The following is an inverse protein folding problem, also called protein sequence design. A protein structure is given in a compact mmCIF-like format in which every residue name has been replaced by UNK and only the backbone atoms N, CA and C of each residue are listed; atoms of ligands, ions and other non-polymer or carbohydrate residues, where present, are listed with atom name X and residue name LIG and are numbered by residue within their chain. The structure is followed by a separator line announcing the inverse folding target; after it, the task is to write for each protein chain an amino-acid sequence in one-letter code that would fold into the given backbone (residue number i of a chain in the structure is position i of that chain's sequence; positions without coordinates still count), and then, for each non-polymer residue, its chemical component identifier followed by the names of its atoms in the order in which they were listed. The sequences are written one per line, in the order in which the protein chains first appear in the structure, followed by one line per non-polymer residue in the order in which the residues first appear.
data_IF_381302105843
#
_entry.id   IF_381302105843
#
_cell.length_a   1.000
_cell.length_b   1.000
_cell.length_c   1.000
_cell.angle_alpha   90.00
_cell.angle_beta   90.00
_cell.angle_gamma   90.00
#
_symmetry.space_group_name_H-M   'P 1'
#
loop_
_entity.id
_entity.type
_entity.pdbx_description
1 polymer ?
#
# COMPACT_ATOMS: atom_id res chain seq x y z
N UNK A 1 13.02 15.34 -1.62
CA UNK A 1 13.68 15.43 -0.39
C UNK A 1 14.94 15.97 0.11
N UNK A 2 16.04 15.90 -0.97
CA UNK A 2 17.07 15.83 -1.50
C UNK A 2 17.29 17.50 -1.61
N UNK A 3 16.86 18.91 -1.35
CA UNK A 3 16.42 20.00 -1.62
C UNK A 3 15.73 20.82 -0.41
N UNK A 4 15.37 19.64 0.52
CA UNK A 4 15.29 20.44 1.99
C UNK A 4 16.56 20.97 2.90
N UNK A 5 16.31 21.44 4.06
CA UNK A 5 17.39 21.58 4.98
C UNK A 5 17.28 20.69 5.58
N UNK A 6 18.45 19.55 6.11
CA UNK A 6 18.42 18.33 6.46
C UNK A 6 18.60 18.13 8.04
N UNK A 7 18.28 19.58 8.71
CA UNK A 7 17.54 19.59 9.98
C UNK A 7 16.08 19.67 10.27
N UNK A 8 15.26 20.21 9.20
CA UNK A 8 13.84 19.79 9.38
C UNK A 8 13.41 17.87 9.81
N UNK A 9 12.52 18.48 11.05
CA UNK A 9 12.05 16.86 11.09
C UNK A 9 10.90 16.64 9.98
N UNK A 10 10.63 15.20 10.44
CA UNK A 10 9.69 14.92 8.92
C UNK A 10 8.29 15.48 9.50
N UNK A 11 7.93 15.74 10.78
CA UNK A 11 6.52 16.46 11.02
C UNK A 11 6.70 17.80 10.64
N UNK A 12 7.72 18.43 9.96
CA UNK A 12 7.71 20.18 9.78
C UNK A 12 7.71 19.73 8.07
N UNK A 13 7.38 18.61 7.43
CA UNK A 13 7.82 18.38 6.22
C UNK A 13 6.63 18.40 5.58
N UNK A 14 6.10 18.96 4.08
CA UNK A 14 4.72 18.21 3.75
C UNK A 14 5.05 17.19 2.62
N UNK A 15 4.38 16.00 3.13
CA UNK A 15 4.84 14.66 2.88
C UNK A 15 3.81 14.26 1.57
N UNK A 16 3.65 14.25 0.43
CA UNK A 16 2.64 13.82 -0.25
C UNK A 16 2.98 12.53 -0.08
N UNK A 17 1.12 11.55 0.40
CA UNK A 17 1.04 10.32 0.13
C UNK A 17 -0.16 9.63 -0.37
N UNK A 18 -0.30 8.73 -0.16
CA UNK A 18 -0.90 7.79 -1.45
C UNK A 18 -1.78 6.79 0.05
N UNK A 19 -3.29 6.64 -0.38
CA UNK A 19 -4.12 5.76 0.83
C UNK A 19 -4.26 4.70 0.06
N UNK A 20 -4.21 2.99 1.08
CA UNK A 20 -4.01 2.23 0.08
C UNK A 20 -3.13 1.77 -0.61
N UNK A 21 -2.38 2.29 -0.88
CA UNK A 21 -0.81 2.30 -1.92
C UNK A 21 -0.98 1.13 -2.67
N UNK A 22 -1.13 0.21 -2.64
CA UNK A 22 -1.16 -1.46 -2.86
C UNK A 22 -1.93 -1.29 -3.83
N UNK A 23 -3.32 -0.65 -3.77
CA UNK A 23 -4.80 -1.09 -4.35
C UNK A 23 -5.09 -0.76 -6.06
N UNK A 24 -3.68 -1.32 -7.02
CA UNK A 24 -3.47 -0.75 -8.14
C UNK A 24 -3.70 -1.72 -9.38
N UNK A 25 -3.69 -3.14 -8.85
CA UNK A 25 -4.08 -4.05 -9.54
C UNK A 25 -5.18 -4.96 -8.91
N UNK A 26 -6.58 -4.76 -8.92
CA UNK A 26 -7.55 -5.70 -8.66
C UNK A 26 -8.30 -6.31 -9.72
N UNK A 27 -8.26 -7.95 -9.54
CA UNK A 27 -8.56 -8.92 -10.35
C UNK A 27 -10.19 -9.05 -10.64
N UNK A 28 -11.26 -8.62 -9.53
CA UNK A 28 -12.05 -9.02 -9.11
C UNK A 28 -13.04 -7.64 -10.10
N UNK A 29 -13.33 -7.63 -11.14
CA UNK A 29 -13.47 -6.43 -11.70
C UNK A 29 -15.09 -5.93 -11.58
N UNK A 30 -16.07 -6.81 -10.76
CA UNK A 30 -17.18 -6.48 -10.26
C UNK A 30 -16.81 -5.17 -9.20
N UNK A 31 -16.36 -5.52 -8.30
CA UNK A 31 -15.85 -4.84 -7.27
C UNK A 31 -14.87 -3.38 -7.35
N UNK A 32 -13.77 -3.52 -8.46
CA UNK A 32 -12.77 -2.95 -8.23
C UNK A 32 -13.17 -1.48 -8.23
N UNK A 33 -13.69 -0.74 -8.34
CA UNK A 33 -14.20 0.15 -8.45
C UNK A 33 -14.54 1.26 -6.95
N UNK A 34 -14.22 -0.09 -6.27
CA UNK A 34 -14.66 0.16 -4.87
C UNK A 34 -13.34 0.08 -3.98
N UNK A 35 -12.79 -0.30 -4.52
CA UNK A 35 -11.07 -1.57 -3.86
C UNK A 35 -9.98 -0.30 -4.05
N UNK A 36 -9.47 -0.23 -5.58
CA UNK A 36 -8.52 -0.05 -6.29
C UNK A 36 -8.93 1.92 -6.10
N UNK A 37 -7.83 1.85 -4.99
CA UNK A 37 -7.37 3.64 -4.69
C UNK A 37 -6.59 4.03 -6.05
N UNK A 38 -5.94 3.55 -6.50
CA UNK A 38 -4.69 3.89 -6.75
C UNK A 38 -4.68 3.51 -8.64
N UNK A 39 -4.26 3.84 -9.37
CA UNK A 39 -3.49 3.71 -10.66
C UNK A 39 -2.10 3.29 -11.26
N UNK A 40 -1.03 3.86 -10.29
CA UNK A 40 0.24 3.48 -10.51
C UNK A 40 0.72 2.01 -9.28
N UNK A 41 1.60 1.84 -9.81
CA UNK A 41 2.58 0.96 -8.90
C UNK A 41 3.50 1.50 -8.27
N UNK A 42 4.02 0.83 -7.40
CA UNK A 42 4.56 1.70 -5.70
C UNK A 42 5.76 2.00 -6.15
N UNK A 43 6.48 1.68 -7.83
CA UNK A 43 7.65 2.60 -7.68
C UNK A 43 7.22 3.56 -8.75
N UNK A 44 6.26 3.68 -9.58
CA UNK A 44 5.66 4.82 -10.29
C UNK A 44 4.89 5.94 -9.18
N UNK A 45 4.40 5.57 -8.37
CA UNK A 45 4.33 6.49 -6.67
C UNK A 45 5.32 7.34 -6.67
N UNK A 46 6.43 6.64 -6.05
CA UNK A 46 7.80 7.14 -5.77
C UNK A 46 8.32 8.21 -6.64
N UNK A 47 8.57 7.60 -7.64
CA UNK A 47 9.02 8.68 -8.88
C UNK A 47 8.32 9.36 -9.20
N UNK A 48 6.90 9.23 -8.83
CA UNK A 48 5.92 10.77 -8.38
C UNK A 48 6.00 11.40 -7.32
N UNK A 49 7.04 11.26 -6.66
CA UNK A 49 6.96 12.21 -5.39
C UNK A 49 6.50 11.54 -4.51
N UNK A 50 5.60 10.80 -4.43
CA UNK A 50 5.21 9.92 -3.31
C UNK A 50 5.82 9.64 -2.20
N UNK A 51 5.55 9.80 -1.01
CA UNK A 51 6.78 9.60 0.33
C UNK A 51 5.94 9.00 1.16
N UNK A 52 4.90 8.57 1.41
CA UNK A 52 4.47 8.43 2.55
C UNK A 52 3.32 7.50 1.63
N UNK A 53 3.23 6.02 2.36
CA UNK A 53 2.58 4.88 2.10
C UNK A 53 1.85 4.22 2.87
N UNK A 54 1.02 4.11 2.14
CA UNK A 54 -0.34 3.84 3.29
C UNK A 54 -0.65 2.11 3.13
N UNK A 55 -0.22 0.92 3.61
CA UNK A 55 0.00 -0.36 3.32
C UNK A 55 -0.98 -1.11 4.19
N UNK A 56 -2.08 -1.42 3.45
CA UNK A 56 -2.95 -2.42 3.95
C UNK A 56 -2.57 -4.03 4.31
N UNK A 57 -2.34 -5.18 5.02
CA UNK A 57 -2.02 -6.40 4.85
C UNK A 57 -2.73 -7.61 5.28
N UNK A 58 -2.70 -8.45 4.74
CA UNK A 58 -3.06 -9.48 5.64
C UNK A 58 -2.19 -11.22 5.63
N UNK A 59 -2.86 -12.07 5.73
CA UNK A 59 -1.64 -13.41 6.29
C UNK A 59 -2.64 -14.50 5.35
N UNK A 60 -1.27 -14.91 4.73
CA UNK A 60 -1.75 -16.74 4.11
C UNK A 60 -2.05 -17.39 5.22
N UNK A 61 -3.26 -17.92 4.70
CA UNK A 61 -3.77 -19.42 5.74
C UNK A 61 -2.43 -20.66 5.85
N UNK A 62 -1.73 -20.63 5.09
CA UNK A 62 -0.46 -21.39 5.33
C UNK A 62 0.93 -20.53 5.35
N UNK A 63 1.55 -20.96 5.79
CA UNK A 63 2.90 -19.99 6.29
C UNK A 63 2.80 -18.86 6.45
N UNK A 64 3.83 -18.12 6.71
CA UNK A 64 4.22 -16.81 7.27
C UNK A 64 4.01 -15.50 6.33
N UNK A 65 3.99 -15.86 5.41
CA UNK A 65 4.02 -14.82 4.26
C UNK A 65 3.13 -13.47 4.48
N UNK A 66 2.83 -12.23 4.07
CA UNK A 66 2.05 -11.05 4.14
C UNK A 66 1.98 -10.83 3.28
N UNK A 67 0.59 -10.81 2.40
CA UNK A 67 0.52 -9.85 1.59
C UNK A 67 -0.25 -8.39 1.20
N UNK A 68 -0.36 -7.99 0.35
CA UNK A 68 -1.43 -6.32 0.72
C UNK A 68 -2.62 -6.83 0.08
N UNK A 69 -4.31 -6.01 0.76
CA UNK A 69 -5.47 -6.47 1.02
C UNK A 69 -5.63 -5.14 1.01
N UNK A 70 -7.38 -5.15 0.66
CA UNK A 70 -8.33 -4.10 1.12
C UNK A 70 -9.31 -4.20 1.24
N UNK A 71 -9.81 -4.41 2.34
CA UNK A 71 -10.98 -5.11 2.79
C UNK A 71 -11.20 -6.81 2.51
N UNK A 72 -10.54 -7.34 2.78
CA UNK A 72 -9.95 -8.76 2.27
C UNK A 72 -9.93 -9.19 1.14
N UNK A 73 -10.11 -8.00 0.29
CA UNK A 73 -9.72 -8.89 -1.36
C UNK A 73 -7.97 -8.17 -1.94
N UNK A 74 -7.17 -9.51 -1.74
CA UNK A 74 -5.93 -9.50 -1.86
C UNK A 74 -5.55 -9.08 -3.05
N UNK A 75 -4.58 -7.89 -3.14
CA UNK A 75 -4.46 -7.15 -4.27
C UNK A 75 -2.89 -7.85 -5.10
N UNK A 76 -2.82 -7.38 -6.31
CA UNK A 76 -1.83 -8.06 -7.40
C UNK A 76 -1.04 -7.36 -8.06
N UNK A 77 -0.14 -8.15 -8.60
CA UNK A 77 1.11 -7.64 -9.29
C UNK A 77 0.93 -7.32 -10.75
N UNK A 78 1.53 -6.49 -11.43
CA UNK A 78 1.35 -6.55 -12.73
C UNK A 78 1.30 -7.87 -13.85
N UNK A 79 2.31 -8.67 -13.18
CA UNK A 79 2.33 -10.34 -13.27
C UNK A 79 1.15 -10.85 -12.87
N UNK A 80 -0.26 -10.65 -12.41
CA UNK A 80 -1.27 -11.24 -12.22
C UNK A 80 -0.55 -12.33 -11.15
N UNK A 81 0.45 -11.93 -10.43
CA UNK A 81 0.55 -12.59 -9.06
C UNK A 81 0.09 -11.89 -7.67
N UNK A 82 0.02 -12.64 -6.83
CA UNK A 82 -0.56 -11.92 -4.85
C UNK A 82 0.47 -10.82 -5.10
N UNK A 83 0.28 -9.79 -4.82
CA UNK A 83 1.40 -8.82 -4.17
C UNK A 83 1.50 -8.97 -2.61
N UNK A 84 2.75 -9.68 -2.68
CA UNK A 84 3.78 -9.46 -0.91
C UNK A 84 4.11 -8.24 -0.99
N UNK A 85 4.68 -8.23 0.89
CA UNK A 85 4.69 -7.06 1.41
C UNK A 85 6.34 -6.83 1.21
N UNK A 86 7.33 -7.52 0.83
CA UNK A 86 8.28 -8.17 0.20
C UNK A 86 8.16 -7.57 -0.82
N UNK A 87 7.79 -7.42 -1.67
CA UNK A 87 7.70 -6.81 -3.20
C UNK A 87 7.78 -5.04 -2.99
N UNK A 88 6.96 -4.65 -2.17
CA UNK A 88 6.50 -3.70 -1.50
C UNK A 88 7.73 -2.69 -1.34
N UNK A 89 8.30 -3.53 -0.26
CA UNK A 89 10.06 -3.32 0.34
C UNK A 89 11.03 -3.27 -0.46
N UNK A 90 10.78 -4.02 -1.59
CA UNK A 90 11.91 -4.28 -2.41
C UNK A 90 11.90 -3.35 -3.28
N UNK A 91 10.50 -2.45 -3.88
CA UNK A 91 10.47 -1.68 -4.56
C UNK A 91 11.11 -0.23 -3.64
N UNK A 92 10.83 0.08 -2.69
CA UNK A 92 11.11 0.83 -1.72
C UNK A 92 12.23 1.22 -1.48
N UNK A 93 13.25 -0.12 -1.61
CA UNK A 93 14.31 -0.08 -0.82
C UNK A 93 15.62 -0.25 -2.51
N UNK A 94 14.75 0.08 -3.50
CA UNK A 94 15.46 0.03 -4.92
C UNK A 94 15.26 0.99 -4.88
N UNK A 95 14.42 1.77 -5.22
CA UNK A 95 14.28 3.30 -4.78
C UNK A 95 15.12 4.29 -4.18
N UNK A 96 15.23 4.02 -2.65
CA UNK A 96 16.40 4.65 -1.94
C UNK A 96 17.69 4.29 -2.23
N UNK A 97 18.00 2.96 -2.85
CA UNK A 97 19.31 3.52 -3.54
C UNK A 97 20.04 4.40 -4.73
N UNK A 98 18.91 4.20 -5.82
CA UNK A 98 18.69 5.34 -6.70
C UNK A 98 18.79 6.67 -5.90
N UNK A 99 18.15 6.99 -4.97
CA UNK A 99 17.94 8.24 -4.28
C UNK A 99 18.36 8.65 -3.27
N UNK A 100 19.61 8.55 -2.94
CA UNK A 100 19.89 8.20 -1.25
C UNK A 100 19.76 9.86 -0.10
N UNK A 101 19.31 10.46 -0.79
CA UNK A 101 18.56 11.53 -0.17
C UNK A 101 17.10 11.93 -0.02
N UNK A 102 16.60 10.73 -0.54
CA UNK A 102 14.96 10.35 0.14
C UNK A 102 14.85 10.03 1.56
N UNK A 103 13.43 9.85 2.32
CA UNK A 103 13.07 9.03 2.50
C UNK A 103 11.95 8.74 2.60
N UNK A 104 11.26 7.06 2.85
CA UNK A 104 9.97 6.73 2.61
C UNK A 104 9.63 6.50 3.74
N UNK A 105 7.88 7.33 4.27
CA UNK A 105 7.39 6.63 5.62
C UNK A 105 6.57 5.71 5.10
N UNK A 106 6.34 5.08 5.77
CA UNK A 106 5.62 3.49 5.48
C UNK A 106 4.59 3.15 6.51
N UNK A 107 3.13 3.59 6.49
CA UNK A 107 2.57 2.74 7.57
C UNK A 107 1.72 1.60 7.11
N UNK A 108 1.57 0.34 7.77
CA UNK A 108 1.53 -0.98 8.30
C UNK A 108 0.48 -0.84 9.06
N UNK A 109 -1.10 -1.11 8.34
CA UNK A 109 -2.03 -1.70 9.39
C UNK A 109 -2.22 -3.01 8.75
N UNK A 110 -3.27 -3.62 9.45
CA UNK A 110 -3.98 -5.25 9.41
C UNK A 110 -5.73 -4.39 9.46
N UNK A 111 -6.16 -4.28 8.28
CA UNK A 111 -7.59 -4.66 8.80
C UNK A 111 -8.28 -5.29 9.77
N UNK A 112 -8.98 -4.94 10.80
CA UNK A 112 -9.60 -5.78 12.13
C UNK A 112 -10.22 -6.71 11.77
N UNK A 113 -9.55 -7.78 11.55
CA UNK A 113 -11.33 -8.94 11.82
C UNK A 113 -11.98 -9.22 12.96
N UNK A 114 -12.84 -8.18 12.94
CA UNK A 114 -14.03 -8.25 13.96
C UNK A 114 -14.89 -9.76 13.61
N UNK A 115 -14.29 -10.82 13.85
CA UNK A 115 -14.38 -12.46 13.90
C UNK A 115 -16.08 -12.50 14.11
N UNK A 116 -16.88 -11.54 14.92
CA UNK A 116 -18.28 -11.45 15.55
C UNK A 116 -19.09 -10.51 14.67
N UNK A 117 -18.61 -9.97 13.58
CA UNK A 117 -19.44 -8.29 12.80
C UNK A 117 -20.65 -9.20 11.47
N UNK A 118 -19.96 -10.38 11.11
CA UNK A 118 -20.34 -10.84 9.77
C UNK A 118 -21.94 -10.78 9.62
N UNK A 119 -22.76 -10.18 10.57
CA UNK A 119 -24.06 -10.70 11.07
C UNK A 119 -25.15 -9.07 10.34
N UNK A 120 -24.41 -7.92 10.11
CA UNK A 120 -24.96 -6.69 9.71
C UNK A 120 -24.76 -5.57 8.82
N UNK A 121 -24.31 -6.73 7.74
CA UNK A 121 -24.77 -6.15 6.29
C UNK A 121 -25.83 -6.51 5.56
N UNK A 122 -26.97 -5.50 5.90
CA UNK A 122 -27.97 -5.33 5.50
C UNK A 122 -27.61 -4.64 4.51
N UNK A 123 -27.70 -5.20 2.75
CA UNK A 123 -27.58 -4.30 1.71
C UNK A 123 -29.15 -3.62 1.59
N UNK A 124 -29.89 -2.73 2.19
CA UNK A 124 -30.68 -1.85 1.59
C UNK A 124 -30.38 -0.58 0.50
N UNK A 125 -30.88 -1.04 -0.10
CA UNK A 125 -30.91 -0.64 -1.85
C UNK A 125 -31.11 0.70 -1.98
#
# INVERSE_FOLDING_TARGET
MSKLDPNLKLNQIHIPGTHDSGTFAINLVAIKRFVETQNLYITEQLENGIRYLDITVSFEDIGDEIYISHNFIPCFTRKNHKLYLRYVLNDCMKFLMDHPYETIVTHISRENVDRDTITDYNFDC
#
